data_IF_398079086730
#
_entry.id   IF_398079086730
#
_cell.length_a   1.000
_cell.length_b   1.000
_cell.length_c   1.000
_cell.angle_alpha   90.00
_cell.angle_beta   90.00
_cell.angle_gamma   90.00
#
_symmetry.space_group_name_H-M   'P 1'
#
loop_
_entity.id
_entity.type
_entity.pdbx_description
1 polymer ?
#
# COMPACT_ATOMS: atom_id res chain seq x y z
N UNK A 1 1.95 20.83 -24.64
CA UNK A 1 1.15 22.14 -24.43
C UNK A 1 1.11 23.16 -25.08
N UNK A 2 2.18 23.36 -26.33
CA UNK A 2 2.08 24.21 -27.31
C UNK A 2 1.10 23.84 -28.72
N UNK A 3 1.31 22.65 -28.85
CA UNK A 3 0.70 22.11 -29.90
C UNK A 3 -0.82 21.71 -30.11
N UNK A 4 -1.80 22.22 -29.37
CA UNK A 4 -3.02 22.30 -29.13
C UNK A 4 -3.70 23.12 -28.32
N UNK A 5 -4.81 23.34 -28.73
CA UNK A 5 -5.80 24.25 -27.93
C UNK A 5 -6.29 23.36 -26.34
N UNK A 6 -5.98 23.55 -25.98
CA UNK A 6 -6.79 22.78 -24.39
C UNK A 6 -7.34 23.40 -23.40
N UNK A 7 -8.97 22.61 -22.68
CA UNK A 7 -9.39 23.47 -21.64
C UNK A 7 -9.01 22.59 -20.22
N UNK A 8 -8.69 21.62 -20.52
CA UNK A 8 -7.84 21.07 -19.15
C UNK A 8 -6.22 20.02 -19.53
N UNK A 9 -5.63 20.47 -18.99
CA UNK A 9 -4.05 19.89 -19.38
C UNK A 9 -4.22 19.20 -17.53
N UNK A 10 -4.07 17.65 -18.05
CA UNK A 10 -3.36 16.59 -16.86
C UNK A 10 -1.78 16.39 -16.71
N UNK A 11 -1.16 15.92 -15.99
CA UNK A 11 0.14 15.55 -16.00
C UNK A 11 0.05 14.17 -14.91
N UNK A 12 0.72 13.41 -14.58
CA UNK A 12 1.63 12.90 -13.33
C UNK A 12 2.91 12.26 -13.07
N UNK A 13 3.71 13.18 -12.33
CA UNK A 13 5.07 13.11 -11.97
C UNK A 13 5.19 11.08 -11.21
N UNK A 14 5.16 9.99 -12.03
CA UNK A 14 5.28 9.16 -11.12
C UNK A 14 6.60 8.86 -10.88
N UNK A 15 7.74 9.19 -10.85
CA UNK A 15 8.95 9.44 -10.61
C UNK A 15 9.51 9.66 -9.35
N UNK A 16 8.46 10.62 -8.33
CA UNK A 16 8.52 11.00 -6.91
C UNK A 16 8.11 9.43 -6.22
N UNK A 17 6.75 9.00 -6.72
CA UNK A 17 6.49 8.03 -5.70
C UNK A 17 7.53 6.99 -5.82
N UNK A 18 8.01 6.18 -7.06
CA UNK A 18 8.84 5.40 -6.92
C UNK A 18 10.31 5.62 -6.44
N UNK A 19 10.71 7.05 -6.46
CA UNK A 19 11.65 7.43 -5.47
C UNK A 19 11.88 7.23 -4.23
N UNK A 20 10.28 7.87 -3.26
CA UNK A 20 10.12 7.40 -1.87
C UNK A 20 9.85 6.06 -1.83
N UNK A 21 9.24 5.26 -2.38
CA UNK A 21 9.39 3.86 -2.03
C UNK A 21 11.23 3.57 -1.64
N UNK A 22 11.82 3.67 -2.53
CA UNK A 22 12.76 2.87 -2.17
C UNK A 22 13.74 3.75 -1.41
N UNK A 23 14.36 5.03 -1.51
CA UNK A 23 14.99 5.94 -0.91
C UNK A 23 14.78 6.66 0.48
N UNK A 24 13.23 6.63 1.22
CA UNK A 24 12.91 7.37 2.22
C UNK A 24 13.88 6.94 3.36
N UNK A 25 14.19 5.74 4.06
CA UNK A 25 15.05 5.44 4.67
C UNK A 25 16.25 6.68 4.50
N UNK A 26 16.81 6.37 3.18
CA UNK A 26 17.68 7.27 2.70
C UNK A 26 18.49 8.90 3.21
N UNK A 27 17.09 9.16 2.49
CA UNK A 27 16.39 10.93 3.27
C UNK A 27 16.83 10.92 4.60
N UNK A 28 16.35 10.12 5.72
CA UNK A 28 15.96 10.32 7.00
C UNK A 28 17.27 10.16 7.85
N UNK A 29 18.07 8.36 7.18
CA UNK A 29 19.37 8.62 8.13
C UNK A 29 19.95 9.86 7.36
N UNK A 30 20.33 10.18 6.38
CA UNK A 30 21.27 10.91 6.23
C UNK A 30 22.22 10.25 5.46
N UNK A 31 21.97 9.28 4.53
CA UNK A 31 22.88 8.62 3.79
C UNK A 31 23.72 8.95 2.44
N UNK A 32 24.33 8.92 1.80
CA UNK A 32 25.13 9.31 0.52
C UNK A 32 23.81 9.31 -0.47
N UNK A 33 22.94 8.81 -0.75
CA UNK A 33 21.80 9.20 -1.59
C UNK A 33 21.32 9.99 -1.65
N UNK A 34 20.68 11.16 -0.18
CA UNK A 34 20.34 11.77 0.24
C UNK A 34 20.03 13.00 -1.08
N UNK A 35 21.21 13.77 -1.07
CA UNK A 35 21.53 14.61 -2.20
C UNK A 35 20.82 14.34 -3.24
N UNK A 36 21.32 13.09 -3.96
CA UNK A 36 20.67 12.46 -5.45
C UNK A 36 19.14 12.78 -5.73
N UNK A 37 18.52 12.15 -4.22
CA UNK A 37 17.44 12.48 -4.16
C UNK A 37 16.36 13.84 -4.08
N UNK A 38 17.21 14.69 -3.12
CA UNK A 38 16.71 16.00 -3.34
C UNK A 38 17.26 16.79 -4.38
N UNK A 39 18.08 16.45 -5.66
CA UNK A 39 18.61 16.74 -6.39
C UNK A 39 17.63 16.42 -8.09
N UNK A 40 16.92 15.13 -7.62
CA UNK A 40 15.47 14.88 -8.38
C UNK A 40 14.35 15.61 -7.96
N UNK A 41 13.94 16.27 -6.25
CA UNK A 41 12.72 17.14 -6.35
C UNK A 41 13.35 18.48 -6.97
N UNK A 42 14.30 18.61 -6.78
CA UNK A 42 14.52 20.24 -7.26
C UNK A 42 14.93 19.83 -9.27
N UNK A 43 14.80 19.02 -9.72
CA UNK A 43 14.34 18.71 -10.89
C UNK A 43 12.75 18.83 -11.10
N UNK A 44 11.76 17.95 -10.37
CA UNK A 44 10.94 18.26 -10.35
C UNK A 44 10.30 19.26 -10.64
N UNK A 45 10.76 20.21 -9.84
CA UNK A 45 9.96 21.64 -9.38
C UNK A 45 10.42 22.61 -10.42
N UNK A 46 11.56 22.57 -10.89
CA UNK A 46 11.87 23.63 -12.04
C UNK A 46 11.11 22.92 -13.33
N UNK A 47 10.63 21.67 -13.33
CA UNK A 47 9.49 21.12 -15.03
C UNK A 47 8.29 21.54 -14.17
N UNK A 48 7.93 21.61 -13.19
CA UNK A 48 6.83 22.01 -12.67
C UNK A 48 6.65 23.40 -13.04
N UNK A 49 7.95 24.27 -12.56
CA UNK A 49 8.00 25.70 -13.12
C UNK A 49 7.87 26.16 -14.37
N UNK A 50 8.32 25.35 -15.35
CA UNK A 50 8.28 25.66 -16.77
C UNK A 50 6.75 25.09 -17.01
N UNK A 51 6.15 24.32 -16.24
CA UNK A 51 4.52 24.17 -16.71
C UNK A 51 3.94 25.17 -16.15
N UNK A 52 4.18 25.64 -15.24
CA UNK A 52 3.03 26.76 -14.48
C UNK A 52 3.42 28.04 -15.42
N UNK A 53 4.76 28.42 -15.93
CA UNK A 53 5.07 29.46 -16.88
C UNK A 53 4.28 29.83 -17.79
N UNK A 54 4.19 28.12 -18.86
CA UNK A 54 3.56 28.06 -20.12
C UNK A 54 2.27 27.94 -20.06
N UNK A 55 1.57 27.76 -18.66
CA UNK A 55 0.09 27.97 -18.25
C UNK A 55 -0.54 29.38 -18.15
N UNK A 56 0.27 30.57 -18.75
CA UNK A 56 -0.20 31.89 -18.51
C UNK A 56 -1.59 31.90 -18.56
N UNK A 57 -2.34 32.46 -17.33
CA UNK A 57 -3.87 32.90 -17.46
C UNK A 57 -4.84 31.35 -16.85
N UNK A 58 -4.53 30.13 -16.73
CA UNK A 58 -4.88 29.17 -16.63
C UNK A 58 -4.70 29.10 -14.78
N UNK A 59 -5.95 28.42 -14.03
CA UNK A 59 -5.81 27.69 -13.34
C UNK A 59 -5.34 26.52 -12.67
N UNK A 60 -4.10 26.58 -11.46
CA UNK A 60 -3.23 25.64 -11.96
C UNK A 60 -3.19 24.82 -10.41
N UNK A 61 -3.30 23.47 -10.38
CA UNK A 61 -3.48 22.92 -9.54
C UNK A 61 -2.19 22.06 -8.88
N UNK A 62 -1.40 21.57 -8.38
CA UNK A 62 -0.90 20.57 -8.03
C UNK A 62 -1.16 19.85 -6.86
N UNK A 63 -1.36 18.68 -6.53
CA UNK A 63 -2.02 18.06 -5.94
C UNK A 63 -1.53 16.74 -6.18
N UNK A 64 -1.54 15.66 -4.87
CA UNK A 64 -0.88 14.06 -4.43
C UNK A 64 -2.01 13.68 -3.93
N UNK A 65 -2.35 12.74 -4.33
CA UNK A 65 -3.44 11.46 -3.81
C UNK A 65 -3.09 11.20 -2.51
N UNK A 66 -1.44 10.78 -1.84
CA UNK A 66 -1.04 10.74 -0.47
C UNK A 66 0.32 11.54 -0.12
N UNK A 67 0.82 11.08 0.75
CA UNK A 67 2.06 11.61 1.46
C UNK A 67 2.46 10.34 1.62
N UNK A 68 3.81 10.28 2.38
CA UNK A 68 4.99 8.77 2.27
C UNK A 68 5.41 9.08 4.33
N UNK A 69 5.75 7.34 4.52
CA UNK A 69 6.30 7.34 5.83
C UNK A 69 7.39 6.49 5.68
N UNK A 70 8.06 6.55 6.51
CA UNK A 70 9.41 4.92 6.85
C UNK A 70 8.52 4.02 6.80
N UNK A 71 8.50 2.93 6.72
CA UNK A 71 8.42 1.37 6.32
C UNK A 71 9.48 0.54 7.40
N UNK A 72 9.42 -0.11 8.63
CA UNK A 72 10.50 -0.57 8.85
C UNK A 72 10.49 -2.38 8.97
N UNK A 73 9.41 -2.60 9.04
CA UNK A 73 8.60 -4.09 8.76
C UNK A 73 7.48 -4.53 8.42
N UNK A 74 7.27 -4.83 7.77
CA UNK A 74 6.32 -6.14 6.69
C UNK A 74 5.32 -6.67 7.63
N UNK A 75 4.65 -6.73 7.51
CA UNK A 75 3.43 -7.97 7.95
C UNK A 75 2.58 -8.48 6.79
N UNK A 76 2.93 -9.80 6.88
CA UNK A 76 2.44 -10.82 5.14
C UNK A 76 1.16 -11.30 5.79
N UNK A 77 0.07 -10.74 4.94
CA UNK A 77 -1.36 -11.23 5.89
C UNK A 77 -2.13 -12.40 5.12
N UNK A 78 -1.82 -12.69 4.07
CA UNK A 78 -1.34 -14.09 3.52
C UNK A 78 -1.35 -15.31 4.14
N UNK A 79 0.12 -14.66 4.82
CA UNK A 79 0.81 -15.90 5.43
C UNK A 79 0.23 -15.54 6.68
N UNK A 80 -0.09 -15.19 7.44
CA UNK A 80 -0.89 -14.77 8.60
C UNK A 80 -2.31 -15.70 8.40
N UNK A 81 -3.36 -15.46 7.29
CA UNK A 81 -4.66 -15.72 6.88
C UNK A 81 -4.35 -17.93 6.64
N UNK A 82 -2.93 -18.03 6.41
CA UNK A 82 -3.12 -19.58 5.92
C UNK A 82 -3.02 -19.75 7.75
N UNK A 83 -2.00 -19.18 8.12
CA UNK A 83 -1.45 -20.06 9.38
C UNK A 83 -2.87 -20.27 10.54
N UNK A 84 -3.40 -18.95 10.84
CA UNK A 84 -5.20 -18.88 11.55
C UNK A 84 -6.12 -19.89 10.34
N UNK A 85 -5.50 -20.36 9.93
CA UNK A 85 -6.70 -21.26 8.77
C UNK A 85 -7.76 -20.77 8.07
N UNK A 86 -7.94 -19.45 7.93
CA UNK A 86 -8.63 -18.70 7.49
C UNK A 86 -8.30 -19.09 5.22
N UNK A 87 -6.99 -18.83 5.34
CA UNK A 87 -6.57 -19.09 3.80
C UNK A 87 -6.12 -20.39 3.41
N UNK A 88 -6.63 -21.18 2.38
CA UNK A 88 -6.18 -22.31 1.51
C UNK A 88 -5.17 -22.02 0.57
N UNK A 89 -4.17 -22.73 0.29
CA UNK A 89 -3.19 -23.17 -0.60
C UNK A 89 -3.80 -24.11 -1.32
N UNK A 90 -3.65 -24.26 -2.42
CA UNK A 90 -4.27 -25.19 -3.56
C UNK A 90 -3.07 -26.68 -3.63
N UNK A 91 -3.69 -27.93 -4.12
CA UNK A 91 -2.69 -29.11 -3.59
C UNK A 91 -1.92 -28.93 -4.64
N UNK A 92 -0.72 -28.45 -5.31
CA UNK A 92 0.05 -28.80 -6.06
C UNK A 92 1.58 -28.80 -5.57
N UNK A 93 2.34 -29.65 -6.49
CA UNK A 93 3.65 -29.71 -6.25
C UNK A 93 4.11 -28.39 -6.31
N UNK A 94 4.04 -27.13 -6.88
CA UNK A 94 4.83 -25.97 -6.29
C UNK A 94 4.32 -25.41 -4.91
N UNK A 95 3.27 -25.53 -4.65
CA UNK A 95 3.01 -24.92 -3.48
C UNK A 95 3.16 -26.16 -2.04
N UNK A 96 3.77 -27.50 -2.64
CA UNK A 96 4.37 -28.32 -1.59
C UNK A 96 5.70 -28.04 -1.37
N UNK A 97 6.43 -27.94 -2.33
CA UNK A 97 7.82 -27.42 -2.51
C UNK A 97 7.77 -26.02 -1.27
N UNK A 98 6.92 -25.13 -1.82
CA UNK A 98 7.22 -23.78 -1.05
C UNK A 98 7.07 -24.17 0.50
N UNK A 99 6.41 -24.87 0.77
CA UNK A 99 5.47 -25.16 1.89
C UNK A 99 6.21 -26.18 2.98
N UNK A 100 7.59 -26.75 2.28
CA UNK A 100 8.37 -27.26 2.78
C UNK A 100 9.76 -26.88 3.10
N UNK A 101 9.86 -25.79 1.95
CA UNK A 101 10.69 -24.43 1.88
C UNK A 101 10.65 -23.92 3.49
N UNK A 102 9.53 -23.16 3.37
CA UNK A 102 8.71 -22.18 4.60
C UNK A 102 8.95 -22.73 5.75
N UNK A 103 9.28 -24.19 6.12
CA UNK A 103 8.73 -25.33 7.57
C UNK A 103 10.67 -25.38 7.58
N UNK A 104 11.41 -25.76 6.87
CA UNK A 104 12.66 -25.43 6.97
C UNK A 104 13.11 -24.13 7.29
N UNK A 105 12.96 -23.78 6.58
CA UNK A 105 13.38 -22.08 7.33
C UNK A 105 12.85 -21.52 8.43
N UNK A 106 11.95 -21.49 8.67
CA UNK A 106 11.26 -21.59 9.73
C UNK A 106 12.12 -22.74 11.18
N UNK A 107 12.64 -23.58 10.56
CA UNK A 107 13.33 -24.26 11.49
C UNK A 107 14.68 -23.50 12.01
N UNK A 108 15.07 -23.78 10.80
CA UNK A 108 16.72 -23.14 10.82
C UNK A 108 16.64 -22.07 11.93
N UNK A 109 15.99 -21.03 11.22
CA UNK A 109 15.91 -19.59 12.50
C UNK A 109 15.99 -19.88 13.97
N UNK A 110 14.66 -20.83 14.63
CA UNK A 110 14.36 -21.12 16.22
C UNK A 110 15.65 -21.93 16.18
N UNK A 111 15.89 -22.88 15.60
CA UNK A 111 17.61 -23.01 15.74
C UNK A 111 18.73 -22.18 15.86
N UNK A 112 19.17 -21.36 15.47
CA UNK A 112 20.09 -20.36 15.34
C UNK A 112 21.01 -20.88 14.19
N UNK A 113 20.56 -21.71 13.30
CA UNK A 113 21.21 -22.45 11.96
C UNK A 113 20.79 -21.91 10.22
N UNK A 114 20.34 -20.53 10.83
CA UNK A 114 19.84 -19.52 9.62
C UNK A 114 21.70 -19.30 8.69
N UNK A 115 22.58 -19.29 9.44
CA UNK A 115 23.84 -18.71 8.40
C UNK A 115 23.86 -19.75 7.68
N UNK A 116 23.83 -21.13 7.28
CA UNK A 116 24.39 -22.04 6.48
C UNK A 116 23.97 -22.09 5.61
N UNK A 117 22.15 -21.67 5.89
CA UNK A 117 21.07 -21.21 4.78
C UNK A 117 21.81 -20.38 3.57
N UNK A 118 22.14 -19.87 4.24
CA UNK A 118 22.23 -18.30 3.43
C UNK A 118 23.81 -18.22 2.95
N UNK A 119 24.62 -19.27 3.21
CA UNK A 119 26.03 -19.54 3.01
C UNK A 119 25.67 -19.92 1.90
N UNK A 120 24.81 -21.29 1.75
CA UNK A 120 24.52 -22.23 1.18
C UNK A 120 23.66 -21.34 -0.23
N UNK A 121 23.03 -20.89 -0.02
CA UNK A 121 22.18 -20.20 -1.43
C UNK A 121 23.19 -19.09 -1.77
N UNK A 122 24.41 -18.38 -1.43
CA UNK A 122 25.26 -17.54 -1.85
C UNK A 122 26.17 -18.41 -2.77
N UNK A 123 26.65 -20.38 -2.45
CA UNK A 123 26.98 -21.13 -2.73
C UNK A 123 26.72 -21.59 -4.49
N UNK A 124 25.53 -21.44 -4.43
CA UNK A 124 24.50 -21.63 -5.80
C UNK A 124 24.77 -20.22 -6.50
N UNK A 125 25.45 -19.35 -6.49
CA UNK A 125 24.96 -18.01 -7.04
C UNK A 125 23.94 -16.94 -6.71
N UNK A 126 23.03 -17.51 -5.79
CA UNK A 126 21.69 -16.88 -5.71
C UNK A 126 21.60 -15.71 -4.67
N UNK A 127 21.69 -14.70 -4.58
CA UNK A 127 21.77 -13.57 -3.49
C UNK A 127 20.44 -13.95 -2.89
N UNK A 128 20.40 -13.34 -1.57
CA UNK A 128 19.04 -13.43 -1.15
C UNK A 128 18.20 -12.70 -1.42
N UNK A 129 18.47 -11.33 -1.84
CA UNK A 129 17.72 -10.45 -2.58
C UNK A 129 17.29 -10.50 -4.31
N UNK A 130 17.77 -11.48 -4.51
CA UNK A 130 17.48 -12.23 -5.80
C UNK A 130 16.01 -13.92 -5.62
N UNK A 131 15.99 -13.77 -4.63
CA UNK A 131 14.86 -15.07 -4.29
C UNK A 131 14.02 -13.95 -4.57
N UNK A 132 12.80 -14.05 -5.56
CA UNK A 132 11.68 -13.99 -6.10
C UNK A 132 10.71 -14.20 -4.68
N UNK A 133 9.48 -13.03 -4.76
CA UNK A 133 8.50 -13.52 -3.47
C UNK A 133 7.86 -14.88 -3.70
N UNK A 134 7.66 -15.77 -2.76
CA UNK A 134 7.12 -17.04 -3.00
C UNK A 134 5.53 -17.12 -3.40
N UNK A 135 5.74 -17.16 -4.96
CA UNK A 135 4.46 -17.73 -5.70
C UNK A 135 3.34 -18.62 -4.95
N UNK A 136 2.90 -18.64 -4.34
CA UNK A 136 1.72 -19.29 -3.85
C UNK A 136 -0.22 -19.76 -4.54
N UNK A 137 0.04 -20.56 -5.17
CA UNK A 137 -1.92 -20.60 -5.83
C UNK A 137 -2.76 -20.75 -4.49
N UNK A 138 -3.75 -20.14 -4.33
CA UNK A 138 -4.49 -19.68 -3.96
C UNK A 138 -5.49 -20.34 -4.28
N UNK A 139 -6.44 -20.93 -3.23
CA UNK A 139 -7.74 -21.87 -3.55
C UNK A 139 -8.61 -20.89 -3.24
N UNK A 140 -9.23 -19.80 -4.01
CA UNK A 140 -10.43 -19.46 -3.34
C UNK A 140 -11.26 -19.70 -2.90
N UNK A 141 -11.65 -20.44 -3.42
CA UNK A 141 -13.14 -21.31 -3.58
C UNK A 141 -13.25 -21.70 -2.21
N UNK A 142 -12.07 -22.19 -1.68
CA UNK A 142 -11.81 -23.30 -0.28
C UNK A 142 -11.29 -22.16 0.67
N UNK A 143 -11.23 -21.14 0.98
CA UNK A 143 -11.13 -20.22 1.60
C UNK A 143 -11.70 -19.36 2.09
N UNK A 144 -11.89 -18.72 3.11
CA UNK A 144 -12.87 -18.60 3.74
C UNK A 144 -12.40 -16.54 3.73
N UNK A 145 -10.87 -16.25 4.01
CA UNK A 145 -10.91 -15.30 3.46
C UNK A 145 -9.36 -15.07 3.44
N UNK A 146 -8.79 -13.92 2.42
CA UNK A 146 -7.92 -14.09 1.43
C UNK A 146 -7.54 -12.03 1.09
N UNK A 147 -6.55 -11.66 1.16
CA UNK A 147 -6.06 -10.95 0.11
C UNK A 147 -5.63 -11.06 -1.28
N UNK A 148 -6.04 -9.83 -2.13
CA UNK A 148 -5.99 -9.99 -3.39
C UNK A 148 -4.58 -9.15 -4.37
N UNK A 149 -3.88 -8.24 -3.54
CA UNK A 149 -3.12 -7.41 -3.94
C UNK A 149 -1.72 -7.36 -3.12
N UNK A 150 -0.70 -7.07 -3.99
CA UNK A 150 1.07 -6.97 -3.20
C UNK A 150 0.70 -5.77 -2.30
N UNK A 151 0.19 -5.08 -1.85
CA UNK A 151 0.11 -3.36 -1.24
C UNK A 151 -1.17 -3.29 -0.23
N UNK A 152 -1.81 -4.20 -0.06
CA UNK A 152 -3.29 -4.35 0.25
C UNK A 152 -3.27 -4.06 1.73
N UNK A 153 -3.84 -2.97 2.43
CA UNK A 153 -4.37 -2.87 3.57
C UNK A 153 -5.89 -3.31 3.66
N UNK A 154 -6.00 -4.71 3.30
CA UNK A 154 -7.89 -4.66 3.34
C UNK A 154 -7.44 -6.34 2.69
N UNK A 155 -8.76 -6.86 3.39
CA UNK A 155 -8.88 -8.46 3.34
C UNK A 155 -10.70 -8.53 2.97
N UNK A 156 -10.61 -9.40 1.77
CA UNK A 156 -11.88 -9.92 1.78
C UNK A 156 -12.40 -11.35 1.98
N UNK A 157 -13.56 -11.50 2.89
CA UNK A 157 -14.32 -12.98 3.09
C UNK A 157 -15.14 -12.88 1.93
N UNK A 158 -14.94 -14.95 1.82
CA UNK A 158 -15.71 -15.03 0.82
C UNK A 158 -17.16 -14.85 0.56
N UNK A 159 -17.26 -14.73 -0.76
CA UNK A 159 -18.62 -13.95 -1.04
C UNK A 159 -19.39 -15.33 -0.92
N UNK A 160 -19.01 -16.55 -1.19
CA UNK A 160 -19.92 -18.13 -1.27
C UNK A 160 -20.22 -17.83 0.23
N UNK A 161 -19.84 -17.79 1.36
CA UNK A 161 -20.27 -17.87 2.53
C UNK A 161 -21.45 -17.29 2.87
N UNK A 162 -21.79 -17.98 3.90
CA UNK A 162 -23.39 -17.08 4.58
C UNK A 162 -23.26 -16.34 4.71
N UNK A 163 -24.32 -15.00 5.33
CA UNK A 163 -24.25 -14.01 5.65
C UNK A 163 -23.34 -14.26 7.68
N UNK A 164 -23.99 -15.17 7.95
CA UNK A 164 -23.42 -15.43 9.55
C UNK A 164 -22.58 -15.91 9.85
N UNK A 165 -22.51 -16.32 8.68
CA UNK A 165 -20.55 -16.84 8.74
C UNK A 165 -19.67 -16.02 8.12
N UNK A 166 -20.08 -15.48 7.68
CA UNK A 166 -18.89 -14.11 6.82
C UNK A 166 -19.15 -13.15 8.02
N UNK A 167 -20.20 -12.45 8.78
CA UNK A 167 -19.61 -11.77 9.87
C UNK A 167 -19.09 -12.48 11.09
N UNK A 168 -19.51 -13.68 11.64
CA UNK A 168 -18.61 -14.18 12.59
C UNK A 168 -17.06 -14.16 11.91
N UNK A 169 -16.80 -14.45 11.05
CA UNK A 169 -15.45 -14.89 10.58
C UNK A 169 -14.73 -13.36 10.37
N UNK A 170 -15.25 -11.92 9.61
CA UNK A 170 -15.07 -10.75 9.59
C UNK A 170 -14.63 -10.17 11.33
N UNK A 171 -15.22 -10.27 12.40
CA UNK A 171 -15.55 -10.03 13.66
C UNK A 171 -14.06 -10.76 14.34
N UNK A 172 -14.15 -12.11 14.01
CA UNK A 172 -12.57 -12.82 14.57
C UNK A 172 -11.49 -12.77 13.87
N UNK A 173 -11.61 -12.23 12.64
CA UNK A 173 -10.38 -11.77 12.18
C UNK A 173 -10.07 -10.31 12.64
N UNK A 174 -11.00 -9.20 12.41
CA UNK A 174 -10.93 -7.58 13.12
C UNK A 174 -10.34 -7.86 14.62
N UNK A 175 -10.50 -9.03 15.57
CA UNK A 175 -10.23 -9.05 17.23
C UNK A 175 -8.70 -9.35 17.10
N UNK A 176 -8.67 -10.42 16.34
CA UNK A 176 -7.37 -11.00 16.36
C UNK A 176 -6.13 -9.86 15.84
N UNK A 177 -6.58 -9.27 14.35
CA UNK A 177 -5.66 -8.13 14.16
C UNK A 177 -5.44 -6.97 15.23
N UNK A 178 -6.69 -6.22 15.79
CA UNK A 178 -6.12 -5.31 16.94
C UNK A 178 -5.43 -5.46 17.85
N UNK A 179 -5.60 -6.92 18.33
CA UNK A 179 -4.25 -7.32 19.06
C UNK A 179 -3.27 -7.65 19.11
N UNK A 180 -2.77 -7.97 17.29
CA UNK A 180 -1.86 -8.23 16.88
C UNK A 180 -0.62 -7.48 17.52
N UNK A 181 0.38 -8.38 18.04
CA UNK A 181 1.41 -7.07 18.40
C UNK A 181 3.17 -8.23 18.04
N UNK A 182 4.14 -7.55 17.09
CA UNK A 182 5.17 -7.40 16.94
C UNK A 182 5.94 -8.59 17.89
N UNK A 183 6.30 -9.56 17.77
CA UNK A 183 6.51 -10.56 18.65
C UNK A 183 8.11 -10.13 19.42
N UNK A 184 9.15 -9.29 18.63
CA UNK A 184 10.41 -8.78 18.40
C UNK A 184 10.13 -7.30 19.58
N UNK A 185 9.05 -6.75 19.62
CA UNK A 185 9.49 -4.78 19.67
C UNK A 185 8.15 -4.93 20.99
N UNK A 186 7.28 -5.80 20.59
CA UNK A 186 5.55 -5.99 21.63
C UNK A 186 4.63 -4.76 21.35
N UNK A 187 5.21 -4.12 19.97
CA UNK A 187 4.49 -2.85 19.42
C UNK A 187 2.90 -3.22 18.88
N UNK A 188 1.56 -2.61 18.53
CA UNK A 188 0.55 -3.20 18.18
C UNK A 188 1.14 -3.10 16.72
N UNK A 189 0.87 -3.75 16.29
CA UNK A 189 0.99 -3.56 14.52
C UNK A 189 0.28 -2.93 13.44
N UNK A 190 -1.13 -2.48 14.24
CA UNK A 190 -1.99 -2.23 13.24
C UNK A 190 -2.64 -0.84 14.35
N UNK A 191 -2.53 0.91 14.00
CA UNK A 191 -3.03 1.19 14.69
C UNK A 191 -5.09 1.67 14.55
N UNK A 192 -5.48 1.07 13.49
CA UNK A 192 -7.09 0.76 13.27
C UNK A 192 -7.18 -0.64 12.45
N UNK A 193 -8.20 -1.64 12.51
CA UNK A 193 -8.49 -2.71 11.92
C UNK A 193 -10.19 -2.17 11.89
N UNK A 194 -11.15 -2.31 10.40
CA UNK A 194 -12.44 -1.63 10.63
C UNK A 194 -13.17 -2.53 9.83
N UNK A 195 -14.31 -2.77 9.92
CA UNK A 195 -15.43 -2.90 8.57
C UNK A 195 -15.32 -1.68 8.03
N UNK A 196 -15.44 -2.44 6.26
CA UNK A 196 -15.43 -1.23 5.31
C UNK A 196 -16.56 -0.24 5.10
N UNK A 197 -17.57 -0.59 6.08
CA UNK A 197 -18.80 -0.20 6.64
C UNK A 197 -18.95 1.12 7.87
N UNK A 198 -17.21 0.94 8.48
CA UNK A 198 -16.85 1.92 9.39
C UNK A 198 -16.16 3.46 8.59
N UNK A 199 -15.89 2.38 6.96
CA UNK A 199 -14.51 3.73 6.72
C UNK A 199 -14.99 4.22 5.14
N UNK A 200 -16.05 3.47 4.44
CA UNK A 200 -17.11 4.03 3.35
C UNK A 200 -18.65 3.71 3.31
N UNK A 201 -19.08 4.83 2.68
CA UNK A 201 -20.79 4.60 2.60
C UNK A 201 -20.84 4.74 0.93
N UNK A 202 -22.14 4.10 0.62
CA UNK A 202 -22.41 4.63 -0.60
C UNK A 202 -23.14 3.07 -1.44
N UNK A 203 -23.36 2.82 -2.48
CA UNK A 203 -24.14 2.18 -3.37
C UNK A 203 -23.01 0.53 -3.83
N UNK A 204 -21.78 1.18 -3.81
CA UNK A 204 -20.67 0.20 -4.04
C UNK A 204 -20.21 -0.88 -3.01
N UNK A 205 -20.35 0.01 -1.60
CA UNK A 205 -19.78 -1.03 -0.27
C UNK A 205 -20.00 -2.31 -0.45
N UNK A 206 -21.04 -2.71 -1.27
CA UNK A 206 -20.97 -4.54 -1.53
C UNK A 206 -20.01 -4.87 -2.06
N UNK A 207 -19.19 -4.43 -2.78
CA UNK A 207 -18.45 -4.69 -3.79
C UNK A 207 -16.41 -4.59 -3.06
N UNK A 208 -16.77 -3.63 -1.83
CA UNK A 208 -15.30 -3.24 -0.86
C UNK A 208 -15.01 -4.43 0.15
N UNK A 209 -13.68 -4.63 0.11
CA UNK A 209 -13.21 -4.96 1.01
C UNK A 209 -13.31 -5.10 2.29
N UNK A 210 -13.73 -6.01 2.93
CA UNK A 210 -14.82 -6.40 4.40
C UNK A 210 -14.16 -5.57 5.26
N UNK A 211 -12.79 -5.68 5.46
CA UNK A 211 -12.25 -5.30 6.36
C UNK A 211 -10.75 -4.38 5.62
N UNK A 212 -10.64 -3.55 6.48
CA UNK A 212 -9.52 -2.47 5.86
C UNK A 212 -8.48 -2.15 7.32
N UNK A 213 -7.10 -2.38 6.59
CA UNK A 213 -6.36 -2.21 7.81
C UNK A 213 -5.70 -0.80 7.87
N UNK A 214 -5.80 -0.86 8.40
CA UNK A 214 -4.59 0.98 9.20
C UNK A 214 -3.12 0.38 10.26
N UNK A 215 -2.13 -0.11 8.81
CA UNK A 215 -0.74 0.11 9.53
C UNK A 215 -0.30 0.80 10.54
N UNK A 216 0.39 0.56 11.78
CA UNK A 216 1.08 1.66 12.77
C UNK A 216 2.19 2.08 12.08
N UNK A 217 2.71 2.87 12.62
CA UNK A 217 4.21 3.82 11.77
C UNK A 217 5.04 2.68 12.05
N UNK A 218 5.65 2.78 10.99
CA UNK A 218 7.10 1.87 10.12
C UNK A 218 6.62 0.82 10.09
N UNK A 219 5.25 0.05 10.21
CA UNK A 219 4.65 -1.36 9.40
C UNK A 219 4.22 -0.96 8.16
N UNK A 220 4.11 -1.55 7.34
CA UNK A 220 3.42 -2.22 6.10
C UNK A 220 2.74 -3.89 5.97
N UNK A 221 1.44 -3.90 5.69
CA UNK A 221 0.55 -4.72 5.14
C UNK A 221 0.67 -4.94 3.92
N UNK A 222 0.97 -6.08 3.69
CA UNK A 222 1.02 -6.83 2.11
C UNK A 222 0.86 -8.54 2.35
N UNK A 223 -0.06 -8.31 0.60
CA UNK A 223 -0.33 -10.02 0.73
C UNK A 223 0.46 -11.14 0.17
N UNK A 224 2.24 -10.63 -0.39
CA UNK A 224 2.75 -11.56 -0.55
C UNK A 224 2.93 -12.48 0.22
N UNK A 225 3.66 -13.60 0.12
CA UNK A 225 4.51 -14.91 0.99
C UNK A 225 6.14 -14.39 1.14
N UNK A 226 7.00 -15.26 2.55
CA UNK A 226 7.92 -14.85 2.14
C UNK A 226 8.66 -16.00 2.93
N UNK A 227 10.11 -16.12 3.06
CA UNK A 227 10.47 -17.29 3.78
C UNK A 227 10.62 -16.21 5.31
N UNK A 228 10.78 -14.79 5.71
CA UNK A 228 10.73 -14.49 6.93
C UNK A 228 9.94 -14.77 7.83
N UNK A 229 8.96 -15.07 7.58
CA UNK A 229 8.12 -15.16 8.67
C UNK A 229 6.62 -14.61 8.26
N UNK A 230 6.20 -14.27 9.27
CA UNK A 230 4.76 -12.95 9.55
C UNK A 230 5.44 -12.06 9.60
N UNK A 231 6.53 -11.44 9.53
CA UNK A 231 7.20 -10.10 9.60
C UNK A 231 8.27 -10.36 9.16
N UNK A 232 8.94 -9.16 8.20
CA UNK A 232 10.08 -8.90 7.24
C UNK A 232 10.60 -7.93 7.61
N UNK A 233 11.99 -7.53 7.67
CA UNK A 233 12.22 -6.40 8.81
C UNK A 233 13.48 -6.14 7.20
N UNK A 234 13.83 -6.74 6.36
CA UNK A 234 15.09 -6.74 5.26
C UNK A 234 14.50 -7.25 3.82
N UNK A 235 14.15 -5.60 3.69
CA UNK A 235 13.17 -5.73 1.86
C UNK A 235 13.81 -4.03 1.68
N UNK A 236 13.90 -4.02 0.06
CA UNK A 236 14.26 -2.56 -0.59
C UNK A 236 13.19 -1.58 -0.28
N UNK A 237 11.99 -1.70 -0.40
CA UNK A 237 11.37 -0.58 -0.78
C UNK A 237 10.87 -0.19 1.02
N UNK A 238 11.66 1.01 1.47
CA UNK A 238 12.14 1.78 2.57
C UNK A 238 10.83 3.00 3.05
N UNK A 239 10.30 3.07 2.05
CA UNK A 239 9.33 4.13 1.89
C UNK A 239 7.74 3.87 1.72
N UNK A 240 6.72 4.17 2.33
CA UNK A 240 5.08 3.59 2.20
C UNK A 240 4.43 4.68 2.74
N UNK A 241 3.18 4.47 1.44
CA UNK A 241 2.23 5.66 1.54
C UNK A 241 1.49 5.92 3.00
N UNK A 242 1.38 7.11 3.22
CA UNK A 242 0.88 7.80 4.50
C UNK A 242 -0.72 8.66 4.04
N UNK A 243 -1.70 8.67 5.12
CA UNK A 243 -2.83 9.86 4.70
C UNK A 243 -2.23 10.80 4.90
N UNK A 244 -2.85 11.90 4.23
CA UNK A 244 -2.39 13.64 3.52
C UNK A 244 -1.38 13.43 2.52
N UNK A 245 -1.82 13.91 1.97
CA UNK A 245 -0.82 14.70 0.55
C UNK A 245 -0.75 16.58 0.85
N UNK A 246 -0.62 16.98 -0.16
CA UNK A 246 -0.45 18.27 -1.11
C UNK A 246 -1.46 19.17 -1.74
N UNK A 247 -2.12 19.97 -1.40
CA UNK A 247 -2.98 20.83 -2.32
C UNK A 247 -2.39 22.07 -2.36
N UNK A 248 -1.83 22.34 -3.55
CA UNK A 248 -1.35 23.73 -4.00
C UNK A 248 -2.16 24.35 -5.22
N UNK A 249 -2.50 25.80 -5.16
CA UNK A 249 -2.94 26.35 -6.11
C UNK A 249 -2.76 27.96 -6.64
N UNK A 250 -2.92 28.67 -7.34
CA UNK A 250 -2.28 29.91 -8.04
C UNK A 250 -3.74 30.57 -7.32
N UNK A 251 -4.55 29.90 -6.67
CA UNK A 251 -5.77 30.99 -6.55
C UNK A 251 -6.63 30.78 -5.04
N UNK A 252 -7.42 31.46 -4.70
CA UNK A 252 -8.17 31.39 -3.03
C UNK A 252 -8.62 30.42 -3.52
N UNK A 253 -8.93 29.46 -2.43
CA UNK A 253 -9.61 28.29 -1.93
C UNK A 253 -10.64 28.59 -0.72
N UNK A 254 -12.00 28.30 -1.18
CA UNK A 254 -12.78 28.33 -0.30
C UNK A 254 -12.63 27.30 1.40
N UNK A 255 -11.68 26.08 1.66
CA UNK A 255 -11.02 25.61 2.55
C UNK A 255 -9.68 25.54 2.61
N UNK A 256 -9.58 25.50 3.73
CA UNK A 256 -7.78 25.11 4.31
C UNK A 256 -7.49 24.13 4.04
N UNK A 257 -8.58 22.61 4.36
CA UNK A 257 -8.45 21.29 4.41
C UNK A 257 -9.37 20.69 3.21
N UNK A 258 -8.86 19.71 2.15
CA UNK A 258 -9.36 19.64 1.12
C UNK A 258 -9.40 17.51 0.99
N UNK A 259 -10.43 17.37 0.43
CA UNK A 259 -10.33 15.40 0.35
C UNK A 259 -9.64 15.97 -1.60
N UNK A 260 -9.04 14.60 -1.75
CA UNK A 260 -8.38 14.54 -3.46
C UNK A 260 -9.98 14.24 -4.29
N UNK A 261 -11.07 14.21 -3.35
CA UNK A 261 -12.52 14.18 -4.27
C UNK A 261 -12.67 15.35 -4.56
N UNK A 262 -12.30 16.41 -3.89
CA UNK A 262 -12.84 17.45 -3.78
C UNK A 262 -12.34 18.05 -5.21
N UNK A 263 -11.21 17.78 -6.10
CA UNK A 263 -10.46 17.96 -7.07
C UNK A 263 -11.61 18.20 -8.52
N UNK A 264 -12.18 16.89 -8.62
CA UNK A 264 -12.92 16.78 -10.07
C UNK A 264 -13.92 17.72 -9.96
N UNK A 265 -15.09 17.99 -9.10
CA UNK A 265 -15.60 18.62 -8.68
C UNK A 265 -15.45 20.20 -8.92
N UNK A 266 -13.96 20.70 -8.83
CA UNK A 266 -13.84 21.65 -8.53
C UNK A 266 -12.95 22.05 -10.36
N UNK A 267 -12.40 21.37 -10.80
CA UNK A 267 -12.38 21.39 -11.64
C UNK A 267 -14.07 21.80 -12.98
N UNK A 268 -14.93 20.81 -12.97
CA UNK A 268 -15.87 20.98 -13.58
C UNK A 268 -16.72 22.05 -13.12
N UNK A 269 -16.66 22.89 -11.98
CA UNK A 269 -17.42 23.98 -11.87
C UNK A 269 -16.31 25.71 -12.25
N UNK A 270 -14.81 24.99 -12.41
CA UNK A 270 -13.80 26.30 -13.37
C UNK A 270 -14.10 25.97 -14.80
N UNK A 271 -14.55 25.00 -15.39
CA UNK A 271 -14.91 24.70 -17.02
C UNK A 271 -16.11 25.27 -16.71
N UNK A 272 -17.35 25.46 -16.21
CA UNK A 272 -18.47 26.03 -16.09
C UNK A 272 -19.50 24.80 -16.50
N UNK A 273 -19.05 23.66 -16.01
CA UNK A 273 -19.63 22.38 -16.27
C UNK A 273 -20.35 22.02 -14.94
N UNK A 274 -21.57 21.02 -15.39
CA UNK A 274 -22.04 20.92 -13.96
C UNK A 274 -21.94 19.71 -13.24
N UNK A 275 -22.00 19.63 -12.01
CA UNK A 275 -20.87 18.75 -11.10
C UNK A 275 -22.40 17.95 -11.10
N UNK A 276 -22.03 16.50 -11.60
CA UNK A 276 -22.95 15.63 -11.05
C UNK A 276 -23.16 15.06 -9.71
N UNK A 277 -24.93 14.74 -8.97
CA UNK A 277 -24.80 14.60 -7.86
C UNK A 277 -24.23 13.70 -7.07
N UNK A 278 -24.10 12.60 -7.70
CA UNK A 278 -23.26 11.77 -7.14
C UNK A 278 -21.64 11.72 -6.90
N UNK A 279 -21.24 12.71 -7.04
CA UNK A 279 -19.58 13.22 -6.70
C UNK A 279 -19.65 13.34 -5.02
N UNK A 280 -18.75 12.47 -4.22
CA UNK A 280 -18.49 12.83 -2.74
C UNK A 280 -17.81 13.82 -2.74
N UNK A 281 -16.87 14.47 -3.60
CA UNK A 281 -16.04 16.06 -3.32
C UNK A 281 -17.18 16.82 -3.65
N UNK A 282 -16.93 17.86 -3.16
CA UNK A 282 -17.38 19.66 -3.04
C UNK A 282 -16.03 20.29 -3.87
N UNK A 283 -17.23 20.73 -4.47
CA UNK A 283 -16.25 22.70 -5.29
C UNK A 283 -15.18 23.13 -4.33
N UNK A 284 -13.52 23.37 -4.38
CA UNK A 284 -13.47 24.18 -3.43
C UNK A 284 -12.93 25.85 -3.94
N UNK A 285 -14.07 26.16 -5.00
CA UNK A 285 -14.13 27.47 -5.57
C UNK A 285 -15.55 28.07 -5.84
#
# INVERSE_FOLDING_TARGET
>A
MEAKDWDLFFIMFTGIDRLQHYLWKDVEENTSYKEEVFKFYEFIDEKVGELVKKADGATVFIVSDHGFRRSEKRFHVNQWLVKEGYLKLKSTPRNFINSLLLKVTSFLKTTGLSEPLSNLLRAIGKKPSEIKPLEFEIDYNSSKAFTCAFYETSIYINPKLKFEEKEKIKEEIIRKLKELRDPETDKKVFKGVYKSSEMYEGPFLNISPDIILLPNENYSAIGSFTFSGLFESNFKETGTHKQGGIMIANRKLNKSVASISDVAPTILKLMGSNIPEDMDGKSLV
#
